data_IF_284068846438
#
_entry.id   IF_284068846438
#
_cell.length_a   1.000
_cell.length_b   1.000
_cell.length_c   1.000
_cell.angle_alpha   90.00
_cell.angle_beta   90.00
_cell.angle_gamma   90.00
#
_symmetry.space_group_name_H-M   'P 1'
#
loop_
_entity.id
_entity.type
_entity.pdbx_description
1 polymer ?
#
# COMPACT_ATOMS: atom_id res chain seq x y z
N UNK A 1 -31.05 16.23 -22.95
CA UNK A 1 -29.08 16.46 -23.74
C UNK A 1 -28.30 15.69 -22.56
N UNK A 2 -27.75 15.01 -22.91
CA UNK A 2 -26.77 14.11 -22.05
C UNK A 2 -25.50 14.96 -21.84
N UNK A 3 -25.00 15.99 -21.50
CA UNK A 3 -23.48 16.74 -21.13
C UNK A 3 -22.64 15.41 -21.51
N UNK A 4 -21.84 15.33 -22.33
CA UNK A 4 -20.91 14.47 -22.43
C UNK A 4 -20.00 14.43 -21.05
N UNK A 5 -20.09 13.43 -20.13
CA UNK A 5 -19.10 13.23 -18.85
C UNK A 5 -17.59 13.28 -19.03
N UNK A 6 -17.33 14.81 -18.98
CA UNK A 6 -15.87 14.78 -19.00
C UNK A 6 -14.95 14.69 -17.75
N UNK A 7 -14.68 13.16 -17.47
CA UNK A 7 -13.88 12.94 -16.60
C UNK A 7 -12.40 12.67 -16.73
N UNK A 8 -12.28 13.15 -18.19
CA UNK A 8 -10.39 13.36 -18.07
C UNK A 8 -9.81 14.78 -17.59
N UNK A 9 -8.87 14.84 -17.50
CA UNK A 9 -8.05 15.80 -16.81
C UNK A 9 -8.20 16.71 -17.60
N UNK A 10 -8.55 18.01 -17.12
CA UNK A 10 -8.84 19.21 -17.81
C UNK A 10 -8.14 20.42 -17.74
N UNK A 11 -6.90 21.19 -19.05
CA UNK A 11 -6.00 21.93 -18.70
C UNK A 11 -6.90 23.27 -17.60
N UNK A 12 -6.36 24.20 -17.22
CA UNK A 12 -7.44 25.45 -17.01
C UNK A 12 -6.19 26.39 -16.76
N UNK A 13 -6.03 27.59 -16.68
CA UNK A 13 -5.04 29.02 -16.02
C UNK A 13 -4.79 28.14 -14.67
N UNK A 14 -5.10 27.94 -13.52
CA UNK A 14 -4.25 27.51 -12.62
C UNK A 14 -3.85 26.30 -12.59
N UNK A 15 -3.77 25.82 -13.91
CA UNK A 15 -2.87 23.94 -14.03
C UNK A 15 -3.99 23.08 -14.38
N UNK A 16 -4.11 21.97 -14.31
CA UNK A 16 -4.66 20.58 -14.53
C UNK A 16 -5.75 20.46 -13.38
N UNK A 17 -6.95 19.98 -13.56
CA UNK A 17 -7.71 20.27 -13.08
C UNK A 17 -8.53 18.65 -13.01
N UNK A 18 -9.31 17.87 -12.39
CA UNK A 18 -10.45 16.35 -12.78
C UNK A 18 -11.61 17.52 -12.21
N UNK A 19 -12.50 16.88 -13.47
CA UNK A 19 -13.65 18.14 -13.59
C UNK A 19 -14.85 17.35 -12.69
N UNK A 20 -14.67 16.32 -12.34
CA UNK A 20 -15.85 15.02 -12.23
C UNK A 20 -15.38 14.83 -10.47
N UNK A 21 -15.84 14.93 -9.35
CA UNK A 21 -15.53 14.33 -7.96
C UNK A 21 -15.33 12.36 -8.59
N UNK A 22 -14.52 12.14 -7.56
CA UNK A 22 -13.73 10.95 -7.74
C UNK A 22 -14.52 9.72 -7.38
N UNK A 23 -16.04 9.70 -7.11
CA UNK A 23 -16.79 8.81 -6.71
C UNK A 23 -18.10 9.37 -7.90
N UNK A 24 -17.77 10.03 -9.20
CA UNK A 24 -18.67 9.63 -10.30
C UNK A 24 -17.80 9.89 -11.52
N UNK A 25 -16.79 10.07 -11.48
CA UNK A 25 -16.19 9.56 -12.58
C UNK A 25 -16.46 7.73 -13.01
N UNK A 26 -16.77 7.85 -14.23
CA UNK A 26 -16.89 6.35 -15.00
C UNK A 26 -16.16 5.97 -15.79
N UNK A 27 -15.25 6.53 -16.87
CA UNK A 27 -14.32 6.44 -17.42
C UNK A 27 -13.01 5.35 -16.79
N UNK A 28 -12.70 4.02 -17.19
CA UNK A 28 -11.84 3.27 -16.78
C UNK A 28 -10.41 4.10 -16.68
N UNK A 29 -9.99 4.75 -17.82
CA UNK A 29 -8.82 5.56 -17.85
C UNK A 29 -8.81 6.83 -16.83
N UNK A 30 -9.56 7.45 -17.00
CA UNK A 30 -9.33 8.37 -16.16
C UNK A 30 -9.02 8.04 -14.61
N UNK A 31 -9.69 7.04 -14.32
CA UNK A 31 -10.15 6.75 -12.88
C UNK A 31 -8.82 6.24 -12.55
N UNK A 32 -7.94 5.22 -13.22
CA UNK A 32 -6.57 4.80 -12.96
C UNK A 32 -6.21 5.90 -13.04
N UNK A 33 -5.68 6.58 -13.83
CA UNK A 33 -4.60 7.90 -13.72
C UNK A 33 -5.00 8.56 -12.61
N UNK A 34 -5.87 9.25 -12.27
CA UNK A 34 -6.48 9.85 -11.05
C UNK A 34 -6.10 9.16 -9.56
N UNK A 35 -6.72 7.97 -9.10
CA UNK A 35 -6.28 6.83 -8.17
C UNK A 35 -4.32 7.31 -8.13
N UNK A 36 -3.91 6.90 -9.25
CA UNK A 36 -2.43 6.92 -9.20
C UNK A 36 -1.54 7.97 -8.91
N UNK A 37 -2.15 8.93 -9.43
CA UNK A 37 -2.20 10.59 -9.01
C UNK A 37 -2.49 10.41 -7.09
N UNK A 38 -3.67 10.16 -6.78
CA UNK A 38 -3.70 10.05 -5.42
C UNK A 38 -2.83 9.51 -4.63
N UNK A 39 -2.84 8.25 -4.86
CA UNK A 39 -1.60 7.29 -4.07
C UNK A 39 0.21 7.98 -4.58
N UNK A 40 0.31 8.56 -5.10
CA UNK A 40 1.62 9.03 -5.47
C UNK A 40 1.67 10.37 -4.05
N UNK A 41 0.55 10.96 -4.39
CA UNK A 41 0.42 12.32 -3.29
C UNK A 41 0.78 11.67 -1.73
N UNK A 42 -0.16 10.45 -1.12
CA UNK A 42 -0.37 10.00 0.03
C UNK A 42 1.12 9.05 0.27
N UNK A 43 2.09 8.49 -0.86
CA UNK A 43 3.18 8.45 -0.66
C UNK A 43 4.17 9.37 -0.40
N UNK A 44 3.91 10.63 -0.98
CA UNK A 44 5.18 11.93 -0.58
C UNK A 44 4.38 12.40 -0.04
N UNK A 45 2.97 12.45 0.94
CA UNK A 45 2.87 12.49 2.29
C UNK A 45 3.51 12.21 3.46
N UNK A 46 3.08 11.04 3.02
CA UNK A 46 3.55 10.00 3.98
C UNK A 46 5.14 9.28 4.11
N UNK A 47 5.79 9.25 3.45
CA UNK A 47 7.21 8.92 3.52
C UNK A 47 7.73 7.66 2.28
N UNK A 48 8.62 6.91 1.72
CA UNK A 48 7.94 5.85 0.93
C UNK A 48 7.87 4.66 1.33
N UNK A 49 8.16 4.90 2.66
CA UNK A 49 8.28 3.32 3.48
C UNK A 49 6.11 3.35 3.82
N UNK A 50 5.64 4.38 3.32
CA UNK A 50 3.50 4.12 3.98
C UNK A 50 3.05 3.26 2.93
N UNK A 51 2.59 2.59 4.15
CA UNK A 51 1.44 1.49 3.24
C UNK A 51 0.18 2.23 3.03
N UNK A 52 0.00 2.49 2.18
CA UNK A 52 -1.28 2.84 1.16
C UNK A 52 -2.41 1.90 0.98
N UNK A 53 -3.42 1.49 2.35
CA UNK A 53 -4.17 0.65 1.75
C UNK A 53 -5.55 1.12 1.11
N UNK A 54 -6.83 0.25 1.12
CA UNK A 54 -7.96 0.41 0.65
C UNK A 54 -8.61 1.50 1.13
N UNK A 55 -8.82 2.15 2.32
CA UNK A 55 -9.58 2.74 3.57
C UNK A 55 -9.18 4.06 3.58
N UNK A 56 -7.71 4.40 3.03
CA UNK A 56 -7.56 5.86 2.83
C UNK A 56 -7.71 5.95 1.30
N UNK A 57 -7.96 5.40 0.34
CA UNK A 57 -8.49 5.52 -0.94
C UNK A 57 -9.93 6.03 -1.04
N UNK A 58 -10.91 4.87 0.45
CA UNK A 58 -12.16 5.31 0.63
C UNK A 58 -12.20 6.50 0.86
N UNK A 59 -11.44 7.19 1.96
CA UNK A 59 -11.46 8.19 2.40
C UNK A 59 -11.10 9.21 1.57
N UNK A 60 -10.04 9.58 0.51
CA UNK A 60 -10.45 10.50 -0.40
C UNK A 60 -11.35 10.34 -1.18
N UNK A 61 -12.51 9.80 -1.05
CA UNK A 61 -14.15 9.72 -1.81
C UNK A 61 -13.66 8.94 -2.71
N UNK A 62 -12.62 7.83 -2.86
CA UNK A 62 -13.11 6.40 -4.06
C UNK A 62 -14.74 5.91 -4.04
N UNK A 63 -15.59 5.24 -4.96
CA UNK A 63 -16.04 4.02 -4.14
C UNK A 63 -15.42 2.82 -4.11
N UNK A 64 -15.80 2.04 -3.30
CA UNK A 64 -15.21 1.02 -2.95
C UNK A 64 -15.11 -0.24 -4.59
N UNK A 65 -16.14 -0.14 -5.42
CA UNK A 65 -16.09 -0.40 -6.28
C UNK A 65 -15.03 -0.43 -7.91
N UNK A 66 -14.96 1.43 -7.44
CA UNK A 66 -13.61 1.44 -8.28
C UNK A 66 -12.03 1.34 -7.30
N UNK A 67 -11.99 1.24 -6.64
CA UNK A 67 -10.76 0.83 -5.91
C UNK A 67 -10.42 -0.69 -6.10
N UNK A 68 -12.01 -1.55 -5.80
CA UNK A 68 -11.19 -3.26 -5.93
C UNK A 68 -10.93 -3.34 -7.86
N UNK A 69 -11.57 -2.44 -8.50
CA UNK A 69 -11.07 -2.88 -10.01
C UNK A 69 -10.44 -1.94 -10.34
N UNK A 70 -9.30 -1.11 -9.80
CA UNK A 70 -8.54 -0.28 -10.67
C UNK A 70 -7.45 0.24 -9.64
N UNK A 71 -7.75 -0.31 -7.93
CA UNK A 71 -5.99 0.25 -7.77
C UNK A 71 -4.58 -0.37 -7.72
N UNK A 72 -4.99 -1.99 -8.47
CA UNK A 72 -3.90 -2.66 -9.05
C UNK A 72 -2.98 -2.11 -9.70
N UNK A 73 -4.23 -1.70 -10.68
CA UNK A 73 -3.77 -0.95 -12.03
C UNK A 73 -3.00 0.63 -11.52
N UNK A 74 -3.57 1.08 -11.01
CA UNK A 74 -2.94 2.54 -10.75
C UNK A 74 -1.44 2.30 -9.79
N UNK A 75 -1.20 1.06 -9.15
CA UNK A 75 0.08 0.93 -8.21
C UNK A 75 0.63 0.29 -8.98
N UNK A 76 0.69 -0.34 -10.51
CA UNK A 76 1.56 -0.36 -11.62
C UNK A 76 2.15 0.14 -12.26
N UNK A 77 1.65 1.49 -12.37
CA UNK A 77 2.21 2.88 -12.87
C UNK A 77 2.97 3.88 -12.34
N UNK A 78 2.68 3.74 -10.86
CA UNK A 78 4.08 3.76 -10.36
C UNK A 78 5.38 3.74 -10.27
N UNK A 79 6.18 4.54 -10.39
CA UNK A 79 7.86 3.91 -10.44
C UNK A 79 7.78 3.15 -9.00
N UNK A 80 8.51 1.98 -8.94
CA UNK A 80 9.13 1.25 -8.01
C UNK A 80 9.89 1.89 -7.74
N UNK A 81 9.46 2.56 -6.20
CA UNK A 81 10.32 2.86 -5.24
C UNK A 81 11.34 1.69 -5.09
N UNK A 82 13.05 1.80 -5.47
CA UNK A 82 13.78 1.32 -5.60
C UNK A 82 13.36 0.12 -3.87
N UNK A 83 13.42 -1.71 -4.14
CA UNK A 83 14.29 -2.32 -3.76
C UNK A 83 15.02 -2.09 -2.33
N UNK A 84 14.91 -1.69 -1.08
CA UNK A 84 16.16 -1.98 -0.03
C UNK A 84 17.06 -3.13 -0.64
N UNK A 85 17.70 -2.16 -0.99
CA UNK A 85 19.08 -3.21 -1.53
C UNK A 85 19.08 -3.56 -0.32
N UNK A 86 19.66 -5.31 -0.18
CA UNK A 86 19.84 -5.96 0.40
C UNK A 86 21.07 -5.21 1.11
N UNK A 87 21.42 -4.72 2.47
CA UNK A 87 22.53 -4.55 2.93
C UNK A 87 22.78 -5.92 4.00
N UNK A 88 23.87 -6.75 3.01
CA UNK A 88 24.67 -7.85 3.66
C UNK A 88 25.43 -7.22 4.84
N UNK A 89 24.56 -7.06 6.30
CA UNK A 89 25.55 -7.31 7.07
C UNK A 89 25.92 -8.47 7.08
N UNK A 90 27.62 -7.68 7.01
CA UNK A 90 28.42 -9.26 7.17
C UNK A 90 28.41 -9.05 8.43
N UNK A 91 28.12 -10.05 8.97
CA UNK A 91 27.79 -10.19 10.52
C UNK A 91 29.40 -10.54 11.06
N UNK A 92 30.02 -9.19 10.87
CA UNK A 92 31.82 -9.86 11.57
C UNK A 92 32.00 -10.93 12.76
N UNK A 93 32.43 -11.82 12.67
CA UNK A 93 31.96 -13.01 13.69
C UNK A 93 32.63 -12.63 14.84
N UNK A 94 32.57 -11.60 15.49
CA UNK A 94 33.31 -11.02 16.56
C UNK A 94 31.69 -10.45 17.94
N UNK A 95 30.38 -10.65 17.13
CA UNK A 95 29.51 -10.23 17.56
C UNK A 95 28.59 -11.22 18.28
N UNK A 96 28.85 -12.63 17.94
CA UNK A 96 28.19 -13.71 18.57
C UNK A 96 27.97 -13.85 19.64
N UNK A 97 28.11 -13.31 21.03
CA UNK A 97 28.28 -13.61 21.88
C UNK A 97 27.98 -13.24 23.19
N UNK A 98 26.84 -12.40 23.10
CA UNK A 98 25.85 -11.75 24.22
C UNK A 98 24.38 -11.90 22.89
N UNK A 99 23.38 -12.68 23.86
CA UNK A 99 22.29 -12.30 23.67
C UNK A 99 21.47 -13.54 22.70
N UNK A 100 20.80 -14.33 23.13
CA UNK A 100 19.81 -14.65 23.63
C UNK A 100 20.33 -15.78 25.54
N UNK A 101 20.11 -15.30 26.16
CA UNK A 101 19.47 -15.63 27.30
C UNK A 101 18.22 -15.66 27.47
N UNK A 102 17.43 -16.33 27.48
CA UNK A 102 16.14 -16.04 27.92
C UNK A 102 14.94 -16.52 27.28
N UNK A 103 14.94 -17.82 26.65
CA UNK A 103 13.72 -18.73 25.98
C UNK A 103 13.84 -20.18 26.67
N UNK A 104 13.70 -20.07 27.97
CA UNK A 104 13.74 -21.46 28.97
C UNK A 104 11.81 -21.07 29.51
N UNK A 105 11.15 -22.07 28.93
CA UNK A 105 10.24 -22.68 29.24
C UNK A 105 10.08 -23.89 28.85
N UNK A 106 10.45 -25.21 28.88
CA UNK A 106 10.19 -26.40 28.15
C UNK A 106 8.99 -26.92 28.01
N UNK A 107 8.15 -27.58 26.66
CA UNK A 107 7.53 -28.15 26.58
C UNK A 107 8.13 -29.70 26.51
N UNK A 108 8.39 -30.11 27.29
CA UNK A 108 8.53 -31.61 27.54
C UNK A 108 7.89 -32.03 29.11
N UNK A 109 6.74 -31.53 29.63
CA UNK A 109 6.42 -31.94 31.07
C UNK A 109 4.87 -32.29 30.50
N UNK A 110 4.58 -32.65 29.42
CA UNK A 110 3.16 -33.06 29.00
C UNK A 110 2.84 -34.70 28.33
N UNK A 111 4.22 -35.21 28.52
CA UNK A 111 4.33 -36.64 27.65
C UNK A 111 4.51 -37.62 29.12
N UNK A 112 4.25 -37.26 30.30
CA UNK A 112 4.46 -37.82 31.25
C UNK A 112 3.26 -38.04 31.77
N UNK A 113 1.57 -37.90 31.81
CA UNK A 113 0.55 -37.93 31.76
C UNK A 113 -0.52 -38.85 31.86
N UNK A 114 0.31 -39.53 30.35
CA UNK A 114 -0.49 -40.15 29.25
C UNK A 114 -0.04 -42.17 29.41
N UNK A 115 1.06 -42.40 30.45
CA UNK A 115 1.54 -43.86 30.21
C UNK A 115 1.02 -44.07 32.18
N UNK A 116 0.22 -43.98 32.78
CA UNK A 116 -0.68 -44.52 33.73
C UNK A 116 -0.04 -46.00 34.01
N UNK A 117 0.86 -45.88 35.44
CA UNK A 117 0.32 -46.91 36.54
C UNK A 117 -0.42 -47.67 36.92
#
# INVERSE_FOLDING_TARGET
>A
MHSPTVDHRTPTHDGFIWPQPRNRMVDAGAVRQRMAEDISRLVKDRGEDAVIDTDDLIRLGWRPEHVRAYAAAAFSTLPSSKRPRRRGRAVSPREMAASIACLAVPIALIARQMLGL
#
